data_IF_858170113261
#
_entry.id   IF_858170113261
#
_cell.length_a   1.000
_cell.length_b   1.000
_cell.length_c   1.000
_cell.angle_alpha   90.00
_cell.angle_beta   90.00
_cell.angle_gamma   90.00
#
_symmetry.space_group_name_H-M   'P 1'
#
loop_
_entity.id
_entity.type
_entity.pdbx_description
1 polymer ?
#
# COMPACT_ATOMS: atom_id res chain seq x y z
N UNK A 1 -18.01 17.43 -3.37
CA UNK A 1 -17.78 17.03 -2.27
C UNK A 1 -17.31 15.33 -2.11
N UNK A 2 -17.71 14.59 -3.27
CA UNK A 2 -17.04 13.13 -3.20
C UNK A 2 -15.50 13.14 -3.45
N UNK A 3 -14.84 13.73 -4.74
CA UNK A 3 -13.68 14.17 -4.89
C UNK A 3 -12.71 13.89 -3.94
N UNK A 4 -13.31 14.52 -2.75
CA UNK A 4 -12.30 15.47 -1.31
C UNK A 4 -11.80 14.08 -0.84
N UNK A 5 -13.39 13.58 -0.43
CA UNK A 5 -13.73 12.36 0.08
C UNK A 5 -12.76 11.37 -0.25
N UNK A 6 -12.70 10.81 -1.80
CA UNK A 6 -12.15 9.59 -2.10
C UNK A 6 -10.83 9.81 -1.74
N UNK A 7 -9.90 10.77 -2.21
CA UNK A 7 -8.76 11.51 -1.84
C UNK A 7 -8.18 10.97 -0.20
N UNK A 8 -8.89 11.37 0.42
CA UNK A 8 -8.58 11.28 1.84
C UNK A 8 -8.66 9.57 2.01
N UNK A 9 -8.91 9.00 1.88
CA UNK A 9 -9.69 7.37 1.82
C UNK A 9 -8.66 6.89 1.23
N UNK A 10 -7.95 7.28 -0.28
CA UNK A 10 -6.57 6.98 -0.76
C UNK A 10 -5.79 6.70 0.17
N UNK A 11 -5.43 8.04 0.44
CA UNK A 11 -3.89 8.85 1.58
C UNK A 11 -4.07 7.36 2.55
N UNK A 12 -5.43 7.46 3.45
CA UNK A 12 -5.65 6.75 4.63
C UNK A 12 -4.97 5.38 3.89
N UNK A 13 -5.16 4.63 2.27
CA UNK A 13 -5.02 3.22 1.86
C UNK A 13 -3.45 3.74 2.44
N UNK A 14 -2.67 4.03 1.38
CA UNK A 14 -1.63 4.30 1.34
C UNK A 14 -0.93 4.24 2.47
N UNK A 15 -0.93 5.29 3.49
CA UNK A 15 -1.02 4.90 4.71
C UNK A 15 -0.38 3.59 5.70
N UNK A 16 -1.77 3.13 5.72
CA UNK A 16 -2.15 2.01 6.04
C UNK A 16 -1.47 0.68 5.56
N UNK A 17 -1.13 0.86 4.07
CA UNK A 17 -0.15 -0.25 3.59
C UNK A 17 0.89 -0.14 3.12
N UNK A 18 1.81 1.67 3.43
CA UNK A 18 3.13 1.25 4.12
C UNK A 18 3.23 0.91 5.57
N UNK A 19 2.51 0.92 6.52
CA UNK A 19 2.83 0.39 7.66
C UNK A 19 2.92 -1.06 8.08
N UNK A 20 1.90 -1.73 7.01
CA UNK A 20 1.45 -3.27 6.61
C UNK A 20 2.65 -3.39 6.18
N UNK A 21 3.62 -2.80 5.12
CA UNK A 21 4.54 -3.31 4.60
C UNK A 21 6.02 -2.77 5.55
N UNK A 22 6.36 -1.94 6.84
CA UNK A 22 7.20 -1.94 7.22
C UNK A 22 6.81 -2.87 8.32
N UNK A 23 5.80 -3.45 8.74
CA UNK A 23 5.85 -4.51 9.92
C UNK A 23 5.82 -6.07 8.80
N UNK A 24 5.40 -6.35 7.91
CA UNK A 24 6.03 -7.65 7.41
C UNK A 24 7.36 -7.45 7.13
N UNK A 25 8.36 -6.70 6.34
CA UNK A 25 9.39 -6.26 6.54
C UNK A 25 10.08 -6.52 7.34
N UNK A 26 9.55 -5.97 9.07
CA UNK A 26 10.62 -6.83 10.12
C UNK A 26 10.34 -7.75 10.59
N UNK A 27 8.83 -8.48 10.07
CA UNK A 27 8.70 -9.78 10.47
C UNK A 27 9.40 -10.54 9.80
N UNK A 28 9.71 -10.18 8.38
CA UNK A 28 10.73 -11.42 7.59
C UNK A 28 12.40 -10.63 8.18
N UNK A 29 12.72 -10.02 8.05
CA UNK A 29 13.96 -9.81 9.12
C UNK A 29 14.46 -10.43 10.00
N UNK A 30 13.31 -10.67 10.59
CA UNK A 30 13.35 -11.47 12.22
C UNK A 30 13.35 -12.85 12.01
N UNK A 31 12.13 -13.31 10.74
CA UNK A 31 12.40 -14.85 10.41
C UNK A 31 12.98 -14.96 9.87
N UNK A 32 14.20 -14.01 8.87
CA UNK A 32 14.91 -14.96 8.19
C UNK A 32 16.52 -15.15 9.46
N UNK A 33 16.62 -14.07 10.24
CA UNK A 33 17.24 -14.57 11.87
C UNK A 33 16.75 -15.90 12.79
N UNK A 34 15.81 -15.92 12.20
CA UNK A 34 14.98 -16.92 13.42
C UNK A 34 14.81 -18.89 12.60
N UNK A 35 14.70 -18.41 11.00
CA UNK A 35 15.19 -19.50 10.22
C UNK A 35 17.03 -20.02 10.37
N UNK A 36 17.57 -19.05 10.48
CA UNK A 36 19.10 -19.37 10.42
C UNK A 36 19.38 -20.28 11.95
N UNK A 37 18.08 -20.17 12.73
CA UNK A 37 18.16 -21.12 14.18
C UNK A 37 16.88 -22.34 14.36
N UNK A 38 16.75 -22.30 12.99
CA UNK A 38 16.29 -23.98 12.71
C UNK A 38 14.73 -24.05 12.58
N UNK A 39 13.81 -22.91 13.13
CA UNK A 39 12.52 -22.88 13.18
C UNK A 39 11.87 -22.30 11.61
N UNK A 40 11.23 -22.95 11.09
CA UNK A 40 10.87 -22.92 9.96
C UNK A 40 9.12 -22.87 9.90
N UNK A 41 8.66 -21.65 10.00
CA UNK A 41 6.86 -21.59 9.33
C UNK A 41 7.10 -20.04 9.73
N UNK A 42 7.33 -18.83 9.56
CA UNK A 42 6.76 -17.63 8.97
C UNK A 42 7.23 -16.46 8.65
N UNK A 43 8.48 -17.15 7.35
CA UNK A 43 8.96 -16.22 6.32
C UNK A 43 8.01 -16.44 4.91
N UNK A 44 6.88 -17.45 4.10
CA UNK A 44 6.08 -17.58 3.72
C UNK A 44 4.87 -16.44 3.89
N UNK A 45 4.10 -16.59 5.18
CA UNK A 45 3.01 -15.70 5.66
C UNK A 45 3.43 -14.31 5.19
N UNK A 46 4.62 -13.99 5.76
CA UNK A 46 5.27 -12.41 5.72
C UNK A 46 5.48 -12.10 4.35
N UNK A 47 6.37 -13.09 3.37
CA UNK A 47 6.17 -12.22 2.26
C UNK A 47 4.73 -12.25 1.42
N UNK A 48 3.62 -13.20 1.40
CA UNK A 48 2.63 -12.59 1.04
C UNK A 48 2.19 -11.52 1.57
N UNK A 49 2.02 -11.35 2.87
CA UNK A 49 1.49 -10.17 3.50
C UNK A 49 2.34 -8.94 2.70
N UNK A 50 3.44 -9.01 2.76
CA UNK A 50 4.32 -8.31 1.58
C UNK A 50 3.81 -7.67 0.24
N UNK A 51 3.31 -8.77 -0.09
CA UNK A 51 2.65 -8.79 -1.62
C UNK A 51 1.22 -7.85 -1.73
N UNK A 52 0.73 -8.31 -0.66
CA UNK A 52 -0.75 -7.78 -0.78
C UNK A 52 -1.05 -6.35 -0.57
N UNK A 53 0.05 -5.99 0.66
CA UNK A 53 0.13 -4.94 1.17
C UNK A 53 1.52 -4.06 -0.48
N UNK A 54 1.68 -4.23 -0.76
CA UNK A 54 2.36 -3.66 -2.45
C UNK A 54 1.25 -3.36 -3.05
N UNK A 55 0.27 -4.50 -3.32
CA UNK A 55 -0.78 -4.31 -4.30
C UNK A 55 -1.72 -3.10 -3.68
N UNK A 56 -2.00 -2.93 -2.03
CA UNK A 56 -2.81 -2.05 -1.58
C UNK A 56 -2.33 -0.43 -1.84
N UNK A 57 -0.99 -0.42 -1.88
CA UNK A 57 -0.40 0.95 -1.97
C UNK A 57 -0.30 1.45 -3.19
N UNK A 58 -0.27 -0.05 -4.20
CA UNK A 58 -0.03 0.54 -5.80
C UNK A 58 -1.83 0.93 -6.47
N UNK A 59 -2.63 0.35 -5.47
CA UNK A 59 -4.03 0.64 -5.82
C UNK A 59 -4.91 2.12 -4.89
N UNK A 60 -4.05 2.09 -4.20
CA UNK A 60 -4.25 3.55 -3.76
C UNK A 60 -3.70 4.56 -4.24
N UNK A 61 -2.42 4.34 -4.73
CA UNK A 61 -1.72 5.64 -5.78
C UNK A 61 -2.59 5.49 -7.31
N UNK A 62 -3.04 4.59 -7.78
CA UNK A 62 -4.08 4.77 -9.00
C UNK A 62 -5.11 5.39 -9.02
N UNK A 63 -5.88 5.03 -7.38
CA UNK A 63 -6.60 6.06 -6.96
C UNK A 63 -6.45 7.67 -7.32
N UNK A 64 -5.60 7.80 -6.33
CA UNK A 64 -5.46 9.41 -6.72
C UNK A 64 -5.10 9.81 -7.63
N UNK A 65 -3.84 8.96 -8.71
CA UNK A 65 -3.34 9.68 -10.07
C UNK A 65 -5.01 9.70 -10.54
N UNK A 66 -6.14 9.02 -10.95
CA UNK A 66 -6.95 8.93 -11.65
C UNK A 66 -8.06 10.27 -11.15
N UNK A 67 -8.14 10.61 -9.64
CA UNK A 67 -8.70 11.58 -9.28
C UNK A 67 -7.84 12.80 -10.10
N UNK A 68 -6.75 12.99 -9.76
CA UNK A 68 -6.24 14.12 -10.92
C UNK A 68 -6.20 13.91 -11.84
N UNK A 69 -6.19 12.98 -12.59
CA UNK A 69 -6.30 13.50 -14.17
C UNK A 69 -7.92 14.11 -14.52
N UNK A 70 -9.03 13.05 -13.78
CA UNK A 70 -10.68 13.68 -13.50
C UNK A 70 -10.00 14.96 -13.57
N UNK A 71 -9.48 16.22 -12.34
CA UNK A 71 -9.68 17.11 -12.24
C UNK A 71 -8.72 17.76 -13.19
N UNK A 72 -7.58 17.50 -13.43
CA UNK A 72 -7.02 18.44 -14.72
C UNK A 72 -7.64 18.59 -16.31
N UNK A 73 -8.57 17.41 -16.25
CA UNK A 73 -9.51 17.40 -17.42
C UNK A 73 -10.77 18.17 -17.33
N UNK A 74 -11.25 18.31 -15.67
CA UNK A 74 -12.48 19.24 -16.08
C UNK A 74 -11.89 20.62 -16.03
N UNK A 75 -11.15 20.90 -15.28
CA UNK A 75 -9.92 22.45 -15.19
C UNK A 75 -10.04 22.50 -17.18
N UNK A 76 -9.51 21.56 -17.64
CA UNK A 76 -8.95 21.97 -19.18
C UNK A 76 -10.11 22.21 -20.32
N UNK A 77 -11.00 21.32 -19.88
CA UNK A 77 -12.56 21.88 -20.59
C UNK A 77 -13.15 22.92 -20.15
N UNK A 78 -12.51 23.68 -19.00
CA UNK A 78 -13.29 25.07 -18.48
C UNK A 78 -12.53 26.14 -18.83
N UNK A 79 -11.06 25.76 -19.41
CA UNK A 79 -9.97 27.08 -19.90
C UNK A 79 -10.71 27.30 -21.21
#
# INVERSE_FOLDING_TARGET
>A
MGVLSVQNEALQGIQRGLDGLRKNASEIASADQLNKAGEGSDLEGALLGLQQNKVQVQASAKVVSAVDSVIGTIIDIRA
#
